data_IF_055340550712
#
_entry.id   IF_055340550712
#
_cell.length_a   1.000
_cell.length_b   1.000
_cell.length_c   1.000
_cell.angle_alpha   90.00
_cell.angle_beta   90.00
_cell.angle_gamma   90.00
#
_symmetry.space_group_name_H-M   'P 1'
#
loop_
_entity.id
_entity.type
_entity.pdbx_description
1 polymer ?
#
# COMPACT_ATOMS: atom_id res chain seq x y z
N UNK A 1 11.74 9.54 -12.28
CA UNK A 1 11.59 9.07 -11.00
C UNK A 1 10.91 7.76 -10.82
N UNK A 2 10.23 6.83 -11.79
CA UNK A 2 9.94 5.78 -11.42
C UNK A 2 11.06 4.89 -12.00
N UNK A 3 11.83 5.25 -12.79
CA UNK A 3 12.86 4.24 -12.90
C UNK A 3 13.91 4.43 -11.61
N UNK A 4 13.76 5.24 -10.80
CA UNK A 4 14.66 5.69 -9.69
C UNK A 4 14.07 4.43 -8.54
N UNK A 5 12.81 4.56 -8.69
CA UNK A 5 12.00 3.57 -7.28
C UNK A 5 12.50 2.33 -7.80
N UNK A 6 12.43 1.57 -9.04
CA UNK A 6 12.83 0.34 -9.70
C UNK A 6 14.40 0.08 -9.74
N UNK A 7 15.05 0.68 -9.55
CA UNK A 7 16.34 0.85 -9.10
C UNK A 7 16.90 1.17 -7.18
N UNK A 8 16.13 1.34 -6.86
CA UNK A 8 16.48 1.62 -5.45
C UNK A 8 16.85 0.33 -4.59
N UNK A 9 17.20 -0.83 -4.98
CA UNK A 9 17.44 -2.40 -4.36
C UNK A 9 16.58 -2.25 -2.86
N UNK A 10 15.48 -1.52 -2.43
CA UNK A 10 14.94 -1.82 -1.52
C UNK A 10 13.58 -1.66 -1.74
N UNK A 11 12.80 -2.48 -0.75
CA UNK A 11 11.00 -3.00 -1.02
C UNK A 11 10.60 -1.69 -0.91
N UNK A 12 9.86 -1.00 -1.90
CA UNK A 12 9.05 -0.10 -2.62
C UNK A 12 7.50 -0.15 -1.65
N UNK A 13 6.87 -0.02 -1.03
CA UNK A 13 5.39 0.08 -0.26
C UNK A 13 4.17 0.74 -0.49
N UNK A 14 3.77 0.87 -0.48
CA UNK A 14 2.59 1.86 -1.18
C UNK A 14 1.47 1.87 0.25
N UNK A 15 0.66 2.65 0.65
CA UNK A 15 -0.14 2.30 1.63
C UNK A 15 -1.73 3.26 1.14
N UNK A 16 -2.92 2.53 1.05
CA UNK A 16 -4.42 2.48 0.33
C UNK A 16 -4.49 4.02 0.69
N UNK A 17 -4.84 4.93 -0.28
CA UNK A 17 -5.62 5.81 -0.21
C UNK A 17 -6.92 6.10 0.43
N UNK A 18 -7.56 4.75 0.13
CA UNK A 18 -8.86 3.98 0.02
C UNK A 18 -9.22 3.29 1.61
N UNK A 19 -10.15 3.39 2.31
CA UNK A 19 -10.88 2.89 3.41
C UNK A 19 -12.06 2.97 3.57
N UNK A 20 -12.75 1.52 3.24
CA UNK A 20 -14.03 1.01 3.39
C UNK A 20 -14.62 1.53 1.83
N UNK A 21 -13.88 1.08 0.73
CA UNK A 21 -14.08 1.90 -0.92
C UNK A 21 -14.16 3.09 -0.69
N UNK A 22 -13.88 4.46 0.05
CA UNK A 22 -13.64 5.68 -0.28
C UNK A 22 -12.69 6.22 0.10
N UNK A 23 -11.78 6.87 -0.90
CA UNK A 23 -10.64 7.84 -0.73
C UNK A 23 -10.88 8.66 0.17
N UNK A 24 -10.19 8.95 1.65
CA UNK A 24 -10.63 9.59 2.88
C UNK A 24 -10.60 11.22 2.88
N UNK A 25 -9.20 11.71 2.17
CA UNK A 25 -9.20 12.91 1.96
C UNK A 25 -8.21 13.38 0.52
N UNK A 26 -8.54 14.80 -0.06
CA UNK A 26 -7.58 15.54 -0.35
C UNK A 26 -7.68 15.59 -2.17
N UNK A 27 -7.00 15.63 -3.24
CA UNK A 27 -7.70 15.75 -4.31
C UNK A 27 -7.90 14.27 -5.30
N UNK A 28 -7.40 13.58 -4.36
CA UNK A 28 -7.30 12.51 -5.13
C UNK A 28 -9.21 11.56 -5.00
N UNK A 29 -9.73 11.98 -4.00
CA UNK A 29 -11.20 11.64 -3.78
C UNK A 29 -12.21 12.50 -4.48
N UNK A 30 -11.63 13.63 -4.95
CA UNK A 30 -12.36 14.45 -5.73
C UNK A 30 -12.00 13.96 -7.21
N UNK A 31 -10.63 13.85 -7.70
CA UNK A 31 -10.13 13.18 -8.94
C UNK A 31 -11.08 12.35 -9.70
N UNK A 32 -10.97 11.26 -8.54
CA UNK A 32 -11.76 9.64 -8.78
C UNK A 32 -13.05 9.92 -9.15
N UNK A 33 -13.64 10.48 -8.37
CA UNK A 33 -15.52 11.01 -9.04
C UNK A 33 -15.26 11.96 -9.74
N UNK A 34 -14.58 12.79 -10.38
CA UNK A 34 -14.66 13.25 -11.68
C UNK A 34 -14.37 12.71 -12.94
N UNK A 35 -13.64 11.89 -12.51
CA UNK A 35 -12.60 11.15 -13.62
C UNK A 35 -13.85 9.94 -13.63
N UNK A 36 -14.76 9.27 -12.78
CA UNK A 36 -15.68 8.34 -13.00
C UNK A 36 -14.77 7.02 -12.95
N UNK A 37 -13.33 6.78 -12.35
CA UNK A 37 -12.47 6.26 -11.53
C UNK A 37 -13.10 5.42 -10.29
N UNK A 38 -13.58 4.00 -10.31
CA UNK A 38 -14.29 3.87 -9.31
C UNK A 38 -12.70 3.75 -8.28
N UNK A 39 -13.16 4.14 -6.82
CA UNK A 39 -12.21 4.14 -5.71
C UNK A 39 -12.07 2.87 -5.00
N UNK A 40 -11.43 1.88 -5.41
CA UNK A 40 -11.56 0.52 -5.00
C UNK A 40 -9.96 0.30 -4.63
N UNK A 41 -9.33 -0.07 -3.74
CA UNK A 41 -8.11 -0.63 -3.63
C UNK A 41 -7.43 -1.51 -4.20
N UNK A 42 -8.34 -2.18 -4.73
CA UNK A 42 -7.51 -3.29 -5.86
C UNK A 42 -7.37 -2.76 -7.35
N UNK A 43 -8.00 -1.43 -7.80
CA UNK A 43 -7.53 -0.58 -8.62
C UNK A 43 -6.57 0.49 -8.23
N UNK A 44 -5.78 0.68 -7.36
CA UNK A 44 -5.20 1.26 -6.57
C UNK A 44 -4.11 0.71 -6.70
N UNK A 45 -3.71 -0.59 -6.36
CA UNK A 45 -3.19 -1.43 -6.19
C UNK A 45 -2.33 -1.40 -7.96
N UNK A 46 -3.28 -2.16 -8.63
CA UNK A 46 -2.69 -2.44 -9.81
C UNK A 46 -2.52 -1.23 -11.04
N UNK A 47 -2.48 0.16 -10.44
CA UNK A 47 -1.94 0.80 -10.85
C UNK A 47 -0.82 1.42 -10.58
N UNK A 48 -0.03 0.75 -9.15
CA UNK A 48 1.29 0.67 -8.97
C UNK A 48 1.93 -0.50 -8.97
N UNK A 49 1.51 -1.65 -9.56
CA UNK A 49 2.03 -2.98 -10.19
C UNK A 49 2.79 -3.35 -11.13
N UNK A 50 3.99 -3.69 -10.09
CA UNK A 50 5.42 -3.81 -11.44
C UNK A 50 6.19 -2.54 -11.25
N UNK A 51 5.62 -1.04 -9.98
CA UNK A 51 6.62 -0.19 -9.53
C UNK A 51 6.81 -0.60 -8.17
N UNK A 52 5.64 -1.49 -7.55
CA UNK A 52 5.82 -1.12 -5.50
C UNK A 52 6.14 -2.81 -5.75
N UNK A 53 6.78 -2.86 -4.37
CA UNK A 53 6.85 -4.56 -4.14
C UNK A 53 5.88 -5.03 -3.05
N UNK A 54 5.21 -3.97 -2.16
CA UNK A 54 4.21 -4.42 -1.35
C UNK A 54 3.25 -3.09 -1.35
N UNK A 55 1.79 -3.72 -0.33
CA UNK A 55 0.99 -2.51 -0.34
C UNK A 55 0.00 -3.15 0.70
N UNK A 56 -0.49 -1.73 1.60
CA UNK A 56 -1.07 -1.20 2.67
C UNK A 56 -2.31 -1.34 2.52
N UNK A 57 -3.45 -2.40 2.81
CA UNK A 57 -4.82 -2.09 3.07
C UNK A 57 -5.20 -1.73 3.99
N UNK A 58 -6.27 -0.87 4.37
CA UNK A 58 -7.30 -0.40 5.68
C UNK A 58 -8.15 -1.23 6.17
N UNK A 59 -8.03 -1.48 7.31
CA UNK A 59 -8.82 -2.48 8.11
C UNK A 59 -9.92 -3.12 7.45
N UNK A 60 -11.18 -1.91 7.48
CA UNK A 60 -12.42 -1.45 6.43
C UNK A 60 -12.47 -2.33 5.09
N UNK A 61 -11.00 -2.72 4.61
CA UNK A 61 -11.05 -3.28 3.23
C UNK A 61 -10.20 -4.43 3.03
N UNK A 62 -10.14 -5.33 4.47
CA UNK A 62 -9.48 -6.53 4.29
C UNK A 62 -9.80 -7.45 3.25
N UNK A 63 -10.93 -7.44 2.91
CA UNK A 63 -11.54 -8.93 1.74
C UNK A 63 -11.13 -8.08 0.74
N UNK A 64 -10.20 -7.23 0.08
CA UNK A 64 -9.78 -6.91 -0.81
C UNK A 64 -8.17 -7.92 -1.06
N UNK A 65 -7.90 -8.01 -0.27
CA UNK A 65 -6.56 -8.70 0.25
C UNK A 65 -6.25 -9.43 -0.97
N UNK A 66 -6.60 -10.63 -0.71
CA UNK A 66 -6.87 -11.75 -1.81
C UNK A 66 -6.33 -11.20 -3.62
N UNK A 67 -7.42 -10.38 -3.67
CA UNK A 67 -7.37 -9.77 -5.21
C UNK A 67 -6.39 -8.95 -5.44
N UNK A 68 -5.73 -8.15 -4.35
CA UNK A 68 -4.37 -7.46 -4.43
C UNK A 68 -3.26 -8.43 -4.15
N UNK A 69 -3.01 -9.44 -3.66
CA UNK A 69 -1.86 -10.51 -3.44
C UNK A 69 -1.88 -11.26 -4.87
N UNK A 70 -2.85 -11.32 -5.49
CA UNK A 70 -2.75 -11.58 -7.05
C UNK A 70 -2.54 -11.44 -7.90
N UNK A 71 -2.07 -10.13 -7.65
CA UNK A 71 -1.46 -9.23 -8.53
C UNK A 71 0.15 -9.35 -8.45
N UNK A 72 0.46 -9.89 -7.61
CA UNK A 72 1.94 -10.34 -7.47
C UNK A 72 2.55 -9.24 -6.11
N UNK A 73 1.51 -8.62 -5.12
CA UNK A 73 2.43 -7.99 -4.20
C UNK A 73 2.22 -8.87 -3.00
N UNK A 74 3.35 -8.32 -2.07
CA UNK A 74 3.45 -8.72 -0.39
C UNK A 74 2.00 -7.69 0.03
N UNK A 75 1.40 -7.83 0.93
CA UNK A 75 0.20 -7.09 1.59
C UNK A 75 0.49 -7.26 3.25
N UNK A 76 -0.10 -6.38 3.17
CA UNK A 76 -0.54 -6.17 5.19
C UNK A 76 -1.75 -5.50 5.18
N UNK A 77 -2.88 -5.92 6.10
CA UNK A 77 -3.81 -4.66 6.76
C UNK A 77 -3.72 -4.34 8.07
N UNK A 78 -3.66 -2.85 7.93
CA UNK A 78 -3.77 -2.03 9.09
C UNK A 78 -4.59 -0.77 8.97
N UNK A 79 -4.97 -0.32 10.44
CA UNK A 79 -5.34 0.76 10.60
C UNK A 79 -4.63 2.08 9.99
N UNK A 80 -5.40 2.62 8.99
CA UNK A 80 -4.79 3.88 8.06
C UNK A 80 -5.03 5.05 8.33
N UNK A 81 -6.27 5.39 8.92
CA UNK A 81 -6.98 6.93 9.05
C UNK A 81 -5.57 7.45 10.25
N UNK A 82 -5.19 8.42 10.00
CA UNK A 82 -4.29 8.74 11.26
C UNK A 82 -5.15 10.13 11.64
N UNK A 83 -5.93 9.94 12.70
CA UNK A 83 -6.57 11.02 13.30
C UNK A 83 -5.46 11.67 14.23
N UNK A 84 -4.95 11.32 14.69
CA UNK A 84 -3.75 11.66 15.86
C UNK A 84 -2.51 11.45 15.47
N UNK A 85 -1.84 12.20 16.69
CA UNK A 85 -0.02 11.51 16.32
C UNK A 85 -0.17 9.94 16.46
N UNK A 86 -0.54 9.54 17.31
CA UNK A 86 -0.33 8.09 18.00
C UNK A 86 -0.49 7.22 16.90
N UNK A 87 -1.47 7.74 15.99
CA UNK A 87 -2.22 6.87 14.82
C UNK A 87 -1.18 6.91 13.71
N UNK A 88 -0.60 7.71 13.49
CA UNK A 88 0.55 8.30 12.61
C UNK A 88 1.55 7.23 13.26
N UNK A 89 2.28 7.31 14.31
CA UNK A 89 3.15 6.74 15.03
C UNK A 89 3.00 5.27 14.58
N UNK A 90 2.09 4.73 14.99
CA UNK A 90 1.89 3.34 15.17
C UNK A 90 1.43 3.06 13.48
N UNK A 91 1.05 3.37 12.50
CA UNK A 91 1.05 3.15 10.99
C UNK A 91 2.42 3.00 10.87
N UNK A 92 3.20 4.31 10.92
CA UNK A 92 4.78 3.76 10.71
C UNK A 92 5.17 2.66 11.43
N UNK A 93 5.40 2.94 12.39
CA UNK A 93 6.03 1.19 13.09
C UNK A 93 5.40 -0.28 12.33
N UNK A 94 4.07 -0.16 11.92
CA UNK A 94 3.96 -1.30 11.36
C UNK A 94 4.12 -1.17 9.98
N UNK A 95 4.26 -0.62 9.16
CA UNK A 95 4.62 -0.09 7.66
C UNK A 95 6.31 -0.30 7.86
N UNK A 96 6.95 0.04 9.00
CA UNK A 96 7.98 -0.45 8.90
C UNK A 96 8.78 -1.78 9.34
N UNK A 97 8.10 -2.49 10.12
CA UNK A 97 8.37 -3.84 10.48
C UNK A 97 7.74 -4.56 9.28
N UNK A 98 7.13 -4.09 8.50
CA UNK A 98 6.59 -5.11 7.42
C UNK A 98 7.32 -5.25 6.49
N UNK A 99 7.91 -3.80 6.13
CA UNK A 99 9.64 -3.31 5.29
C UNK A 99 10.87 -4.50 5.67
N UNK A 100 10.91 -4.58 7.51
CA UNK A 100 11.86 -5.01 7.54
C UNK A 100 12.00 -6.71 7.11
N UNK A 101 10.75 -7.44 7.42
CA UNK A 101 10.34 -8.38 6.67
C UNK A 101 10.41 -9.20 5.21
N UNK A 102 10.14 -8.18 4.76
CA UNK A 102 10.31 -7.58 2.77
C UNK A 102 11.95 -7.74 2.78
N UNK A 103 12.83 -6.94 3.36
CA UNK A 103 13.76 -7.05 3.50
C UNK A 103 14.88 -8.14 3.69
N UNK A 104 14.21 -9.15 4.93
CA UNK A 104 15.27 -9.88 5.08
C UNK A 104 14.65 -10.95 4.10
N UNK A 105 13.55 -11.27 3.47
CA UNK A 105 12.74 -12.24 2.95
C UNK A 105 13.54 -11.67 1.07
N UNK A 106 14.26 -10.54 1.03
CA UNK A 106 15.12 -10.46 -0.61
C UNK A 106 16.64 -10.41 -0.38
N UNK A 107 16.84 -10.76 1.19
CA UNK A 107 18.27 -11.32 1.36
C UNK A 107 18.55 -12.69 1.05
N UNK A 108 19.10 -13.76 -0.45
CA UNK A 108 19.74 -14.79 -0.41
C UNK A 108 20.21 -15.33 0.73
N UNK A 109 19.73 -16.60 1.76
CA UNK A 109 20.50 -17.40 2.77
C UNK A 109 21.93 -17.08 2.44
N UNK A 110 22.98 -16.45 2.31
CA UNK A 110 24.27 -16.97 1.75
C UNK A 110 24.58 -17.97 2.42
N UNK A 111 24.65 -19.10 1.26
CA UNK A 111 25.55 -20.53 1.71
C UNK A 111 26.78 -20.67 0.97
#
# INVERSE_FOLDING_TARGET
MRDLLRSAGAPVVAISPIVGGQAIKGPTAKMMRELAIPATTEQVAAHYAGLITAFVLDERDAAAQPAVEALGLDTIVAQTVMGTLQDRVDLARTVLDFTDRLRAALRPTAN
#
